data_IF_571012596193
#
_entry.id   IF_571012596193
#
_cell.length_a   1.000
_cell.length_b   1.000
_cell.length_c   1.000
_cell.angle_alpha   90.00
_cell.angle_beta   90.00
_cell.angle_gamma   90.00
#
_symmetry.space_group_name_H-M   'P 1'
#
loop_
_entity.id
_entity.type
_entity.pdbx_description
1 polymer ?
#
# COMPACT_ATOMS: atom_id res chain seq x y z
N UNK A 1 28.68 -14.26 67.11
CA UNK A 1 28.72 -14.16 66.13
C UNK A 1 27.86 -14.76 65.25
N UNK A 2 27.01 -15.61 65.66
CA UNK A 2 26.18 -16.97 65.19
C UNK A 2 24.93 -15.79 64.45
N UNK A 3 24.32 -14.70 65.34
CA UNK A 3 23.26 -14.02 65.18
C UNK A 3 23.41 -12.68 63.96
N UNK A 4 24.77 -12.48 63.95
CA UNK A 4 24.74 -10.85 62.88
C UNK A 4 24.91 -12.30 61.39
N UNK A 5 25.27 -13.39 61.42
CA UNK A 5 24.77 -14.07 60.42
C UNK A 5 23.78 -14.61 59.69
N UNK A 6 22.59 -15.00 60.71
CA UNK A 6 21.49 -14.69 60.02
C UNK A 6 20.65 -13.63 59.54
N UNK A 7 21.17 -12.59 60.20
CA UNK A 7 21.08 -11.62 59.42
C UNK A 7 21.33 -10.77 58.35
N UNK A 8 22.76 -11.07 58.28
CA UNK A 8 23.46 -10.63 56.86
C UNK A 8 22.01 -12.00 56.02
N UNK A 9 22.15 -13.36 56.06
CA UNK A 9 21.13 -13.73 55.35
C UNK A 9 20.49 -13.34 54.86
N UNK A 10 19.46 -12.92 55.76
CA UNK A 10 17.95 -12.48 56.11
C UNK A 10 18.18 -11.26 54.52
N UNK A 11 18.56 -10.43 54.73
CA UNK A 11 18.84 -9.00 54.20
C UNK A 11 19.57 -9.31 52.54
N UNK A 12 20.38 -10.48 52.04
CA UNK A 12 20.90 -10.44 51.20
C UNK A 12 19.51 -11.59 50.34
N UNK A 13 18.60 -12.48 51.13
CA UNK A 13 17.48 -13.14 50.27
C UNK A 13 15.97 -11.81 50.06
N UNK A 14 16.20 -11.11 51.20
CA UNK A 14 15.57 -9.84 50.69
C UNK A 14 16.07 -9.02 49.13
N UNK A 15 17.06 -9.09 49.62
CA UNK A 15 17.52 -7.96 48.39
C UNK A 15 17.77 -9.13 46.82
N UNK A 16 17.66 -10.44 46.88
CA UNK A 16 17.90 -11.16 45.83
C UNK A 16 16.07 -11.20 45.29
N UNK A 17 15.02 -11.29 46.60
CA UNK A 17 13.74 -10.93 45.96
C UNK A 17 13.45 -9.90 45.11
N UNK A 18 13.64 -8.53 45.80
CA UNK A 18 13.63 -7.39 45.00
C UNK A 18 14.00 -7.50 43.63
N UNK A 19 14.98 -7.96 43.42
CA UNK A 19 16.04 -7.79 42.12
C UNK A 19 15.15 -8.53 41.26
N UNK A 20 14.85 -10.11 41.61
CA UNK A 20 13.48 -10.64 40.63
C UNK A 20 12.29 -9.90 40.71
N UNK A 21 11.91 -8.81 41.30
CA UNK A 21 10.63 -8.12 40.73
C UNK A 21 10.59 -6.59 39.95
N UNK A 22 12.40 -6.35 39.77
CA UNK A 22 12.80 -5.64 38.62
C UNK A 22 12.82 -6.26 37.33
N UNK A 23 12.90 -7.58 37.42
CA UNK A 23 13.71 -8.13 35.87
C UNK A 23 12.44 -8.38 35.33
N UNK A 24 10.69 -8.70 35.99
CA UNK A 24 9.67 -8.79 35.19
C UNK A 24 9.02 -7.63 33.99
N UNK A 25 9.83 -6.49 33.91
CA UNK A 25 9.32 -4.99 33.54
C UNK A 25 10.16 -5.20 31.90
N UNK A 26 10.62 -6.01 31.45
CA UNK A 26 10.95 -6.31 29.86
C UNK A 26 10.01 -6.35 29.10
N UNK A 27 8.82 -4.95 28.76
CA UNK A 27 7.92 -5.05 28.26
C UNK A 27 8.13 -5.53 27.27
N UNK A 28 7.76 -6.84 26.66
CA UNK A 28 7.85 -7.30 24.94
C UNK A 28 6.39 -6.30 24.59
N UNK A 29 7.40 -5.49 23.71
CA UNK A 29 6.06 -4.79 22.62
C UNK A 29 4.63 -5.68 22.08
N UNK A 30 3.88 -5.40 22.72
CA UNK A 30 2.81 -6.28 21.94
C UNK A 30 2.75 -5.86 20.80
N UNK A 31 3.12 -7.22 20.02
CA UNK A 31 2.57 -7.21 18.33
C UNK A 31 1.61 -6.28 18.27
N UNK A 32 1.47 -5.93 17.07
CA UNK A 32 -0.04 -5.47 17.00
C UNK A 32 -0.40 -6.29 15.75
N UNK A 33 -1.07 -6.85 15.67
CA UNK A 33 -1.40 -7.98 13.90
C UNK A 33 -2.87 -7.30 14.16
N UNK A 34 -3.32 -7.62 12.76
CA UNK A 34 -4.98 -6.95 12.39
C UNK A 34 -5.64 -8.33 11.78
N UNK A 35 -6.57 -8.99 11.73
CA UNK A 35 -7.08 -9.82 10.61
C UNK A 35 -8.35 -9.42 9.95
N UNK A 36 -8.43 -9.09 8.86
CA UNK A 36 -9.03 -8.79 7.49
C UNK A 36 -9.99 -9.79 6.96
N UNK A 37 -11.23 -9.53 6.56
CA UNK A 37 -11.55 -10.32 5.54
C UNK A 37 -11.32 -10.34 4.17
N UNK A 38 -11.01 -10.86 3.23
CA UNK A 38 -11.57 -10.18 2.29
C UNK A 38 -12.32 -11.52 1.01
N UNK A 39 -12.67 -10.23 -0.22
CA UNK A 39 -13.37 -11.62 -0.46
C UNK A 39 -12.77 -12.55 -1.91
N UNK A 40 -12.04 -12.82 -2.50
CA UNK A 40 -11.55 -13.41 -2.92
C UNK A 40 -9.98 -13.60 -3.09
N UNK A 41 -9.34 -14.35 -3.83
CA UNK A 41 -8.34 -14.38 -4.12
C UNK A 41 -7.48 -13.28 -4.63
N UNK A 42 -6.34 -12.50 -5.02
CA UNK A 42 -6.01 -11.80 -5.44
C UNK A 42 -4.95 -12.41 -6.35
N UNK A 43 -5.02 -11.99 -7.69
CA UNK A 43 -4.43 -12.54 -8.63
C UNK A 43 -3.24 -11.89 -9.15
N UNK A 44 -2.95 -10.76 -8.69
CA UNK A 44 -2.16 -9.94 -8.99
C UNK A 44 -1.68 -8.92 -7.90
N UNK A 45 -0.29 -8.73 -7.84
CA UNK A 45 0.32 -7.60 -6.66
C UNK A 45 0.70 -6.33 -7.45
N UNK A 46 0.32 -6.37 -8.69
CA UNK A 46 0.69 -5.34 -9.79
C UNK A 46 0.24 -4.50 -9.85
N UNK A 47 0.03 -2.90 -9.17
CA UNK A 47 -1.05 -2.20 -8.81
C UNK A 47 -1.29 -1.55 -10.10
N UNK A 48 -0.42 -1.71 -11.06
CA UNK A 48 -1.32 -1.15 -12.71
C UNK A 48 -2.46 -2.17 -12.82
N UNK A 49 -2.53 -3.15 -12.95
CA UNK A 49 -3.53 -4.05 -12.91
C UNK A 49 -4.38 -4.49 -11.99
N UNK A 50 -4.96 -3.85 -11.11
CA UNK A 50 -4.89 -4.38 -9.58
C UNK A 50 -7.03 -3.69 -10.60
N UNK A 51 -7.71 -4.22 -10.13
CA UNK A 51 -9.16 -4.48 -10.59
C UNK A 51 -10.51 -4.32 -9.61
N UNK A 52 -9.90 -5.41 -8.50
CA UNK A 52 -10.56 -5.53 -7.60
C UNK A 52 -10.55 -4.85 -6.29
N UNK A 53 -11.68 -4.80 -5.06
CA UNK A 53 -10.95 -4.05 -3.74
C UNK A 53 -10.40 -4.79 -3.45
N UNK A 54 -9.87 -6.11 -3.10
CA UNK A 54 -9.03 -6.69 -2.68
C UNK A 54 -7.52 -6.62 -3.15
N UNK A 55 -7.17 -6.25 -4.04
CA UNK A 55 -6.19 -6.09 -5.19
C UNK A 55 -6.12 -4.31 -4.94
N UNK A 56 -6.87 -3.67 -4.86
CA UNK A 56 -6.79 -1.98 -3.84
C UNK A 56 -5.78 -2.16 -2.93
N UNK A 57 -6.17 -3.71 -1.50
CA UNK A 57 -6.37 -3.25 -0.37
C UNK A 57 -4.74 -3.58 -0.73
N UNK A 58 -4.20 -4.42 -1.57
CA UNK A 58 -2.33 -4.48 -1.27
C UNK A 58 -2.30 -3.06 -2.04
N UNK A 59 -2.63 -2.76 -3.30
CA UNK A 59 -1.63 -1.67 -3.31
C UNK A 59 -1.91 -0.45 -2.93
N UNK A 60 -2.79 -0.45 -1.99
CA UNK A 60 -2.82 0.83 -0.48
C UNK A 60 -1.93 0.49 0.19
N UNK A 61 -1.48 -0.36 0.58
CA UNK A 61 -0.91 -1.16 2.06
C UNK A 61 0.66 -1.52 1.59
N UNK A 62 0.83 -1.89 0.28
CA UNK A 62 2.32 -2.62 0.12
C UNK A 62 2.90 -1.05 -1.10
N UNK A 63 2.25 -0.27 -1.16
CA UNK A 63 3.01 0.78 -2.10
C UNK A 63 2.81 1.94 -1.45
N UNK A 64 3.90 2.97 -1.93
CA UNK A 64 3.49 4.58 -1.89
C UNK A 64 3.71 5.01 -2.79
N UNK A 65 2.42 6.16 -3.06
CA UNK A 65 2.98 6.78 -4.53
C UNK A 65 3.21 8.35 -4.41
N UNK A 66 3.08 9.08 -4.90
CA UNK A 66 3.71 10.53 -5.02
C UNK A 66 3.24 11.61 -3.96
N UNK A 67 1.90 11.24 -3.47
CA UNK A 67 1.09 12.14 -3.04
C UNK A 67 0.06 11.05 -2.15
N UNK A 68 -0.15 11.13 -1.37
CA UNK A 68 -1.77 11.03 -0.25
C UNK A 68 -2.92 11.82 -0.47
N UNK A 69 -3.90 11.33 -0.63
CA UNK A 69 -5.14 12.25 -0.38
C UNK A 69 -6.01 12.07 0.48
N UNK A 70 -6.05 12.56 1.96
CA UNK A 70 -6.51 11.95 2.76
C UNK A 70 -8.27 12.27 2.67
N UNK A 71 -9.05 11.62 3.33
CA UNK A 71 -10.79 11.46 3.83
C UNK A 71 -11.00 12.97 3.34
N UNK A 72 -10.59 14.19 3.96
CA UNK A 72 -11.06 15.40 3.80
C UNK A 72 -10.46 16.05 2.44
N UNK A 73 -10.00 15.63 1.44
CA UNK A 73 -9.48 16.21 -0.15
C UNK A 73 -7.98 16.86 0.38
N UNK A 74 -7.55 16.76 1.25
CA UNK A 74 -6.57 16.95 1.88
C UNK A 74 -5.48 16.66 1.54
N UNK A 75 -4.08 17.20 0.61
CA UNK A 75 -3.25 16.40 -0.29
C UNK A 75 -1.51 16.22 0.73
N UNK A 76 -1.24 15.27 1.39
CA UNK A 76 -0.15 15.08 1.67
C UNK A 76 1.01 14.58 0.77
N UNK A 77 2.23 14.63 1.24
CA UNK A 77 3.84 14.08 1.02
C UNK A 77 3.24 12.84 1.02
N UNK A 78 3.86 11.80 -0.10
CA UNK A 78 4.26 10.57 -0.08
C UNK A 78 5.82 10.51 -0.17
N UNK A 79 5.79 9.73 -1.75
CA UNK A 79 7.17 9.95 -1.94
C UNK A 79 7.77 11.04 -2.20
N UNK A 80 6.98 12.02 -3.19
CA UNK A 80 7.25 13.44 -2.71
C UNK A 80 7.39 14.11 -1.45
N UNK A 81 8.20 15.14 -1.63
CA UNK A 81 8.30 15.86 -0.10
C UNK A 81 7.70 17.53 -0.89
N UNK A 82 7.18 17.77 -1.62
CA UNK A 82 6.49 19.01 -2.11
C UNK A 82 6.56 19.16 -3.92
N UNK A 83 5.69 19.85 -4.39
CA UNK A 83 5.55 20.10 -5.81
C UNK A 83 5.23 21.79 -5.94
N UNK A 84 4.84 21.71 -7.30
CA UNK A 84 4.23 22.82 -8.19
C UNK A 84 3.77 22.86 -9.16
N UNK A 85 2.88 23.69 -9.44
CA UNK A 85 1.69 23.57 -10.25
C UNK A 85 2.25 24.91 -10.81
N UNK A 86 2.06 25.00 -12.19
CA UNK A 86 1.91 26.28 -13.06
C UNK A 86 1.11 26.65 -13.30
N UNK A 87 1.01 27.85 -14.00
CA UNK A 87 -0.35 29.21 -13.76
C UNK A 87 -1.42 28.53 -14.28
N UNK A 88 -1.21 27.62 -15.68
CA UNK A 88 -2.16 27.20 -16.32
C UNK A 88 -2.98 25.74 -15.52
N UNK A 89 -2.42 25.76 -14.85
CA UNK A 89 -3.09 24.07 -13.81
C UNK A 89 -2.90 23.28 -14.64
N UNK A 90 -1.53 22.88 -15.37
CA UNK A 90 -1.37 21.72 -16.45
C UNK A 90 0.05 21.11 -16.00
N UNK A 91 0.88 21.71 -15.65
CA UNK A 91 1.82 21.40 -15.35
C UNK A 91 2.35 20.57 -13.74
N UNK A 92 2.82 19.71 -13.41
CA UNK A 92 2.93 19.50 -12.61
C UNK A 92 4.57 18.99 -11.93
N UNK A 93 5.44 19.75 -11.23
CA UNK A 93 6.81 18.97 -11.07
C UNK A 93 6.61 18.89 -9.61
N UNK A 94 7.20 17.79 -9.42
CA UNK A 94 7.27 16.71 -8.24
C UNK A 94 8.74 16.62 -7.43
N UNK A 95 9.15 17.15 -6.30
CA UNK A 95 10.67 16.71 -5.84
C UNK A 95 10.65 15.76 -4.99
N UNK A 96 11.20 14.54 -5.01
CA UNK A 96 11.01 13.48 -4.61
C UNK A 96 11.89 13.32 -3.80
N UNK A 97 11.33 11.99 -2.46
CA UNK A 97 12.32 12.00 -0.81
C UNK A 97 13.45 11.61 -1.79
N UNK A 98 14.64 11.57 -1.38
CA UNK A 98 15.75 11.01 -1.36
C UNK A 98 16.22 9.67 0.17
N UNK A 99 16.70 8.46 -1.00
CA UNK A 99 17.38 7.73 0.19
C UNK A 99 15.76 6.73 0.49
N UNK A 100 14.61 6.90 0.13
CA UNK A 100 13.63 6.28 -0.17
C UNK A 100 14.10 4.73 -0.76
N UNK A 101 13.61 3.42 -0.31
CA UNK A 101 14.55 2.25 -0.78
C UNK A 101 12.69 1.11 -1.61
N UNK A 102 13.08 0.39 -2.33
CA UNK A 102 12.65 -0.92 -2.57
C UNK A 102 12.79 -1.77 -1.59
N UNK A 103 11.81 -2.30 -1.02
CA UNK A 103 12.23 -3.38 0.19
C UNK A 103 12.76 -4.57 -0.41
N UNK A 104 13.75 -4.68 -0.28
CA UNK A 104 14.51 -6.31 -0.83
C UNK A 104 14.24 -7.50 0.10
N UNK A 105 13.49 -8.29 -0.42
CA UNK A 105 12.88 -9.76 -0.05
C UNK A 105 14.27 -10.69 -0.28
N UNK A 106 14.77 -12.20 -0.27
CA UNK A 106 15.70 -13.01 -0.35
C UNK A 106 15.62 -13.38 -2.02
N UNK A 107 14.33 -13.49 -1.94
CA UNK A 107 14.23 -13.46 -3.70
C UNK A 107 14.30 -12.11 -4.93
N UNK A 108 13.91 -11.09 -4.45
CA UNK A 108 14.19 -9.84 -4.86
C UNK A 108 15.79 -9.76 -4.79
N UNK A 109 16.48 -10.13 -3.99
CA UNK A 109 18.18 -9.98 -3.98
C UNK A 109 19.33 -11.23 -4.98
N UNK A 110 18.01 -12.34 -4.69
CA UNK A 110 18.78 -13.23 -5.53
C UNK A 110 18.48 -12.93 -7.03
N UNK A 111 17.11 -12.58 -7.26
CA UNK A 111 17.17 -12.12 -9.03
C UNK A 111 17.51 -10.81 -9.43
N UNK A 112 18.02 -9.82 -8.66
CA UNK A 112 18.72 -8.71 -8.98
C UNK A 112 20.22 -8.55 -8.85
N UNK A 113 20.98 -9.61 -8.07
CA UNK A 113 22.53 -9.39 -6.83
C UNK A 113 22.06 -8.12 -6.34
N UNK A 114 22.90 -8.94 -5.69
CA UNK A 114 23.69 -8.22 -3.83
C UNK A 114 23.85 -6.25 -4.26
N UNK A 115 24.17 -6.63 -5.17
CA UNK A 115 24.89 -4.67 -6.24
C UNK A 115 24.09 -4.12 -6.83
N UNK A 116 22.53 -4.38 -7.00
CA UNK A 116 21.47 -3.79 -7.61
C UNK A 116 21.20 -2.37 -6.20
N UNK A 117 21.09 -1.11 -7.08
CA UNK A 117 20.91 0.09 -6.56
C UNK A 117 18.99 -0.32 -6.12
N UNK A 118 18.19 -0.33 -5.11
CA UNK A 118 17.06 -0.48 -4.88
C UNK A 118 16.38 0.86 -4.50
N UNK A 119 17.12 2.30 -5.00
CA UNK A 119 16.53 3.61 -4.98
C UNK A 119 15.45 3.71 -5.70
N UNK A 120 14.53 4.43 -4.89
CA UNK A 120 13.13 4.90 -5.53
C UNK A 120 13.44 6.15 -6.44
N UNK A 121 13.29 6.04 -7.65
CA UNK A 121 13.47 7.35 -8.41
C UNK A 121 12.42 8.00 -9.10
N UNK A 122 12.47 9.27 -9.87
CA UNK A 122 11.27 9.56 -10.78
C UNK A 122 11.31 8.59 -11.80
N UNK A 123 12.13 8.13 -12.42
CA UNK A 123 12.52 7.09 -13.38
C UNK A 123 11.09 5.82 -13.07
N UNK A 124 11.04 5.55 -11.90
CA UNK A 124 9.88 4.28 -11.43
C UNK A 124 8.82 4.57 -11.41
N UNK A 125 8.47 6.03 -11.08
CA UNK A 125 6.49 6.90 -11.29
C UNK A 125 7.00 6.78 -13.08
N UNK A 126 7.92 7.61 -14.02
CA UNK A 126 8.29 7.56 -15.32
C UNK A 126 7.37 6.08 -16.31
N UNK A 127 8.27 5.24 -15.80
CA UNK A 127 7.76 3.81 -16.09
C UNK A 127 6.63 3.68 -16.00
N UNK A 128 5.81 3.41 -14.10
CA UNK A 128 4.94 3.21 -14.09
C UNK A 128 3.65 3.61 -15.05
N UNK A 129 3.84 5.08 -15.14
CA UNK A 129 2.86 5.45 -15.83
C UNK A 129 2.84 5.33 -17.47
N UNK A 130 3.99 5.06 -18.09
CA UNK A 130 3.96 4.63 -19.50
C UNK A 130 3.12 3.24 -19.21
N UNK A 131 3.98 2.07 -18.51
CA UNK A 131 2.65 1.03 -18.54
C UNK A 131 1.13 1.47 -18.27
N UNK A 132 0.76 2.29 -17.40
CA UNK A 132 -0.51 2.57 -17.45
C UNK A 132 -1.45 2.76 -18.36
N UNK A 133 -0.84 3.63 -18.84
CA UNK A 133 -1.71 4.13 -20.33
C UNK A 133 -1.82 3.35 -21.23
N UNK A 134 -0.22 1.94 -21.39
CA UNK A 134 -0.25 1.05 -22.80
C UNK A 134 -1.12 0.06 -22.37
N UNK A 135 -1.47 0.03 -23.32
CA UNK A 135 -3.06 -0.90 -24.11
C UNK A 135 -2.60 -2.26 -23.86
N UNK A 136 -1.30 -2.90 -23.62
CA UNK A 136 -0.89 -4.31 -23.53
C UNK A 136 -0.70 -4.21 -21.51
N UNK A 137 -0.51 -3.33 -20.83
CA UNK A 137 -1.24 -3.40 -19.85
C UNK A 137 -2.91 -3.74 -19.36
N UNK A 138 -3.32 -3.29 -20.06
CA UNK A 138 -4.91 -3.07 -19.97
C UNK A 138 -5.13 -2.95 -18.57
N UNK A 139 -4.56 -1.83 -17.87
CA UNK A 139 -4.95 -0.89 -17.02
C UNK A 139 -6.12 -0.74 -16.66
N UNK A 140 -7.00 -1.17 -15.65
CA UNK A 140 -8.59 -0.81 -15.74
C UNK A 140 -9.03 0.53 -14.64
N UNK A 141 -8.11 1.32 -14.75
CA UNK A 141 -7.64 2.85 -14.55
C UNK A 141 -7.27 3.58 -15.27
N UNK A 142 -7.01 3.21 -16.33
CA UNK A 142 -6.52 4.01 -17.70
C UNK A 142 -7.71 5.58 -17.75
N UNK A 143 -8.99 5.60 -17.67
CA UNK A 143 -9.62 6.65 -17.59
C UNK A 143 -9.30 7.52 -17.09
N UNK A 144 -8.62 7.21 -15.55
CA UNK A 144 -8.20 8.49 -14.99
C UNK A 144 -6.90 9.06 -15.02
N UNK A 145 -5.98 8.77 -15.60
CA UNK A 145 -4.59 8.55 -16.89
C UNK A 145 -4.80 9.28 -17.99
N UNK A 146 -6.13 9.62 -18.26
CA UNK A 146 -6.36 9.80 -19.94
C UNK A 146 -6.32 11.37 -20.26
N UNK A 147 -6.49 12.23 -18.87
CA UNK A 147 -6.05 13.78 -18.74
C UNK A 147 -4.35 14.39 -18.94
N UNK A 148 -3.61 12.87 -18.56
CA UNK A 148 -2.14 13.21 -19.58
C UNK A 148 -2.08 13.33 -20.57
N UNK A 149 -1.02 14.37 -20.77
CA UNK A 149 -0.91 14.83 -22.40
C UNK A 149 0.01 13.49 -23.03
N UNK A 150 -0.47 13.10 -24.26
CA UNK A 150 -0.17 12.08 -24.80
C UNK A 150 -0.73 10.73 -24.49
N UNK A 151 -1.40 10.58 -23.27
CA UNK A 151 -2.11 9.16 -22.75
C UNK A 151 -2.59 8.56 -24.22
N UNK A 152 -3.60 9.11 -24.57
CA UNK A 152 -4.88 8.79 -25.55
C UNK A 152 -4.03 8.26 -27.16
N UNK A 153 -2.80 9.16 -27.37
CA UNK A 153 -2.31 8.39 -28.67
C UNK A 153 -1.30 7.13 -28.53
N UNK A 154 -1.12 6.74 -26.66
CA UNK A 154 0.03 5.82 -26.88
C UNK A 154 -1.10 4.70 -26.37
N UNK A 155 -2.26 4.56 -25.76
CA UNK A 155 -3.41 3.96 -25.95
C UNK A 155 -4.26 3.27 -26.88
N UNK A 156 -3.93 4.37 -27.76
CA UNK A 156 -4.74 4.37 -29.27
C UNK A 156 -3.53 3.50 -30.12
N UNK A 157 -2.33 3.22 -29.68
CA UNK A 157 -1.11 3.03 -30.35
C UNK A 157 -0.29 3.76 -31.47
N UNK A 158 -1.20 5.02 -31.53
CA UNK A 158 -0.74 5.92 -32.33
C UNK A 158 0.65 6.51 -31.90
N UNK A 159 0.90 6.30 -31.27
CA UNK A 159 2.27 6.52 -30.49
C UNK A 159 2.81 6.02 -29.54
N UNK A 160 4.10 5.60 -29.77
CA UNK A 160 5.00 5.06 -28.63
C UNK A 160 4.82 5.66 -27.10
N UNK A 161 5.20 4.91 -26.21
CA UNK A 161 4.94 5.19 -24.55
C UNK A 161 6.00 6.49 -24.49
N UNK A 162 7.04 6.78 -24.97
CA UNK A 162 7.46 8.08 -25.06
C UNK A 162 7.07 9.35 -25.33
N UNK A 163 5.86 8.83 -25.62
CA UNK A 163 5.14 10.36 -26.09
C UNK A 163 3.86 11.12 -25.03
N UNK A 164 3.89 9.84 -23.86
CA UNK A 164 3.12 10.90 -22.79
C UNK A 164 4.10 11.35 -22.06
N UNK A 165 3.57 12.41 -21.77
CA UNK A 165 4.27 14.06 -21.02
C UNK A 165 4.63 13.70 -19.74
N UNK A 166 4.91 12.45 -19.44
CA UNK A 166 5.49 12.84 -17.88
C UNK A 166 7.31 12.33 -18.26
N UNK A 167 8.33 13.03 -17.57
CA UNK A 167 9.41 12.84 -17.87
C UNK A 167 10.05 13.27 -16.36
N UNK A 168 11.32 12.45 -15.99
CA UNK A 168 12.22 12.59 -15.32
C UNK A 168 13.49 13.89 -16.01
N UNK A 169 13.45 14.84 -15.18
CA UNK A 169 14.20 15.46 -15.18
C UNK A 169 15.71 15.26 -14.90
N UNK A 170 15.91 14.48 -13.52
CA UNK A 170 16.78 14.01 -12.99
C UNK A 170 15.69 13.09 -12.07
N UNK A 171 17.20 12.24 -11.24
CA UNK A 171 16.53 10.84 -10.44
C UNK A 171 15.28 11.24 -9.10
N UNK A 172 15.74 12.45 -9.23
CA UNK A 172 14.62 13.03 -8.11
C UNK A 172 13.26 14.11 -8.11
N UNK A 173 13.25 14.30 -9.96
CA UNK A 173 12.62 15.22 -10.42
C UNK A 173 11.39 15.02 -11.30
N UNK A 174 9.98 14.52 -10.82
CA UNK A 174 9.16 14.47 -12.12
C UNK A 174 8.22 15.34 -12.63
N UNK A 175 8.55 15.60 -13.77
CA UNK A 175 7.15 16.28 -14.26
C UNK A 175 5.84 15.39 -15.14
N UNK A 176 4.99 16.25 -14.65
CA UNK A 176 3.79 15.83 -15.71
C UNK A 176 2.78 16.84 -16.14
N UNK A 177 2.50 16.84 -17.42
CA UNK A 177 2.09 17.72 -18.50
C UNK A 177 0.34 16.97 -18.63
N UNK A 178 -0.32 17.79 -18.02
CA UNK A 178 -2.36 17.73 -18.34
C UNK A 178 -2.70 18.00 -19.82
N UNK A 179 -3.24 17.49 -20.85
CA UNK A 179 -4.02 18.01 -21.31
C UNK A 179 -4.85 19.34 -21.74
N UNK A 180 -5.66 19.02 -20.44
CA UNK A 180 -6.50 20.05 -19.59
C UNK A 180 -5.91 20.06 -18.23
N UNK A 181 -6.71 21.36 -17.95
CA UNK A 181 -6.43 21.62 -16.05
C UNK A 181 -7.40 20.56 -15.36
N UNK A 182 -7.26 19.66 -14.29
CA UNK A 182 -8.36 18.82 -13.35
C UNK A 182 -7.86 19.14 -12.12
N UNK A 183 -8.88 19.53 -11.62
CA UNK A 183 -8.39 19.55 -10.02
C UNK A 183 -8.73 18.09 -8.88
N UNK A 184 -8.92 17.27 -9.99
CA UNK A 184 -9.11 16.06 -8.99
C UNK A 184 -7.34 14.85 -9.28
N UNK A 185 -6.64 15.94 -9.76
CA UNK A 185 -5.51 15.00 -10.27
C UNK A 185 -4.96 14.60 -9.71
N UNK A 186 -4.19 15.13 -8.35
CA UNK A 186 -4.24 14.86 -7.35
C UNK A 186 -4.43 13.54 -6.34
N UNK A 187 -5.61 13.05 -6.74
CA UNK A 187 -6.65 12.18 -6.20
C UNK A 187 -6.43 10.51 -7.36
N UNK A 188 -5.82 11.12 -8.85
CA UNK A 188 -5.57 9.97 -9.84
C UNK A 188 -4.19 9.35 -9.33
N UNK A 189 -3.20 10.36 -9.05
CA UNK A 189 -1.96 10.40 -8.17
C UNK A 189 -1.76 9.34 -7.14
N UNK A 190 -2.66 9.70 -5.94
CA UNK A 190 -3.01 9.12 -5.09
C UNK A 190 -3.31 7.55 -5.59
N UNK A 191 -3.77 7.44 -6.34
CA UNK A 191 -4.16 5.50 -6.75
C UNK A 191 -3.28 4.99 -7.44
N UNK A 192 -4.18 3.37 -7.33
CA UNK A 192 -3.13 2.12 -7.61
C UNK A 192 -2.26 2.25 -8.93
N UNK A 193 -2.91 2.85 -10.30
CA UNK A 193 -2.24 3.01 -11.61
C UNK A 193 -1.46 3.68 -11.54
N UNK A 194 -0.82 4.64 -10.29
CA UNK A 194 0.21 5.91 -10.09
C UNK A 194 0.93 5.78 -9.45
N UNK A 195 1.00 4.58 -9.08
CA UNK A 195 2.32 3.79 -7.93
C UNK A 195 3.68 3.51 -8.75
N UNK A 196 4.88 3.50 -8.38
CA UNK A 196 5.62 3.35 -8.93
C UNK A 196 6.07 2.49 -9.30
N UNK A 197 6.90 1.74 -10.46
CA UNK A 197 7.10 0.36 -10.53
C UNK A 197 8.86 0.66 -11.20
N UNK A 198 9.36 -0.13 -10.57
CA UNK A 198 10.80 -0.60 -11.05
C UNK A 198 10.98 -1.39 -12.36
N UNK A 199 11.76 -0.64 -13.77
CA UNK A 199 11.87 -1.18 -14.90
C UNK A 199 12.65 -2.35 -14.94
N UNK A 200 13.52 -2.32 -14.22
CA UNK A 200 14.97 -3.44 -14.17
C UNK A 200 14.38 -4.27 -13.61
N UNK A 201 13.75 -4.47 -12.16
CA UNK A 201 13.05 -5.59 -11.49
C UNK A 201 11.84 -6.02 -12.69
N UNK A 202 10.96 -4.84 -13.16
CA UNK A 202 9.92 -5.63 -14.27
C UNK A 202 10.49 -6.59 -15.07
N UNK A 203 11.26 -6.38 -16.01
CA UNK A 203 11.91 -6.63 -16.43
C UNK A 203 12.87 -8.15 -16.36
N UNK A 204 13.38 -8.25 -15.28
CA UNK A 204 13.85 -9.34 -15.02
C UNK A 204 12.81 -10.04 -14.37
N UNK A 205 11.73 -9.91 -14.27
CA UNK A 205 10.61 -10.91 -14.13
C UNK A 205 9.98 -11.89 -15.32
N UNK A 206 10.05 -11.63 -16.09
CA UNK A 206 10.27 -11.99 -17.70
C UNK A 206 8.47 -12.37 -17.82
N UNK A 207 7.47 -11.60 -17.54
CA UNK A 207 6.42 -10.95 -17.66
C UNK A 207 5.65 -11.48 -16.50
N UNK A 208 5.99 -11.98 -15.38
CA UNK A 208 5.46 -12.80 -14.34
C UNK A 208 5.31 -11.47 -13.03
N UNK A 209 5.17 -10.05 -13.35
CA UNK A 209 5.27 -9.38 -12.25
C UNK A 209 3.95 -9.47 -11.91
N UNK A 210 4.33 -9.23 -10.42
CA UNK A 210 2.59 -8.85 -9.48
C UNK A 210 2.10 -10.59 -9.50
N UNK A 211 2.68 -11.61 -10.09
CA UNK A 211 1.89 -12.83 -10.11
C UNK A 211 2.41 -13.81 -8.94
N UNK A 212 3.43 -13.10 -7.66
CA UNK A 212 3.31 -14.08 -6.41
C UNK A 212 4.56 -13.25 -5.78
N UNK A 213 5.28 -13.34 -4.62
CA UNK A 213 6.16 -12.58 -3.91
C UNK A 213 7.35 -12.35 -4.31
N UNK A 214 7.82 -13.24 -5.10
CA UNK A 214 9.12 -13.46 -5.84
C UNK A 214 8.61 -12.92 -7.16
N UNK A 215 7.81 -12.08 -7.49
CA UNK A 215 7.73 -11.36 -8.87
C UNK A 215 7.08 -9.70 -8.26
N UNK A 216 7.56 -9.50 -7.26
CA UNK A 216 6.84 -8.43 -6.67
C UNK A 216 7.46 -7.85 -6.12
N UNK A 217 7.76 -6.12 -6.22
CA UNK A 217 8.57 -4.95 -5.54
C UNK A 217 7.49 -4.21 -5.07
N UNK A 218 7.90 -3.86 -3.46
CA UNK A 218 7.34 -3.04 -2.65
C UNK A 218 7.86 -1.70 -1.89
N UNK A 219 7.22 -0.77 -1.71
CA UNK A 219 7.82 0.41 -1.52
C UNK A 219 6.84 0.83 -0.19
N UNK A 220 5.68 0.18 0.37
CA UNK A 220 4.90 0.74 1.29
C UNK A 220 5.53 0.44 2.32
N UNK A 221 4.48 0.94 3.53
CA UNK A 221 4.43 0.61 4.66
C UNK A 221 5.14 -1.39 5.21
N UNK A 222 4.23 -1.82 4.02
CA UNK A 222 4.03 -3.55 4.38
C UNK A 222 4.30 -3.98 2.97
N UNK A 223 4.80 -5.31 3.13
CA UNK A 223 4.86 -6.12 1.73
C UNK A 223 4.21 -7.47 1.62
N UNK A 224 4.00 -7.93 1.12
CA UNK A 224 3.04 -9.51 1.44
C UNK A 224 4.58 -10.49 1.37
N UNK A 225 4.12 -10.73 3.16
CA UNK A 225 5.14 -12.05 2.69
C UNK A 225 4.93 -13.06 2.83
N UNK A 226 3.52 -13.93 3.13
CA UNK A 226 3.22 -15.15 2.49
C UNK A 226 1.94 -15.07 1.46
N UNK A 227 1.56 -16.00 0.93
CA UNK A 227 0.49 -16.15 -0.27
C UNK A 227 0.15 -17.75 0.23
N UNK A 228 -0.98 -17.78 0.72
CA UNK A 228 -1.58 -19.31 1.00
C UNK A 228 -2.94 -19.29 0.57
N UNK A 229 -3.44 -20.70 0.01
CA UNK A 229 -4.61 -20.38 -0.58
C UNK A 229 -5.81 -20.00 0.31
N UNK A 230 -5.90 -19.54 1.53
CA UNK A 230 -6.70 -19.26 2.23
C UNK A 230 -6.68 -17.39 2.83
N UNK A 231 -5.25 -17.21 2.57
CA UNK A 231 -4.99 -15.87 3.49
C UNK A 231 -3.51 -15.57 2.65
N UNK A 232 -3.44 -14.12 2.91
CA UNK A 232 -2.26 -13.27 2.60
C UNK A 232 -1.55 -12.70 4.00
N UNK A 233 -0.80 -12.56 4.10
CA UNK A 233 0.05 -12.26 5.27
C UNK A 233 1.29 -10.99 4.68
N UNK A 234 0.50 -9.81 4.47
CA UNK A 234 1.32 -9.00 5.21
C UNK A 234 2.12 -8.37 6.22
N UNK A 235 3.77 -7.95 6.33
CA UNK A 235 4.54 -7.83 7.06
C UNK A 235 4.81 -6.29 7.03
N UNK A 236 5.25 -5.59 8.36
CA UNK A 236 5.36 -4.53 8.02
C UNK A 236 6.77 -4.44 7.86
N UNK A 237 7.24 -3.27 7.00
CA UNK A 237 8.41 -2.94 5.90
C UNK A 237 9.52 -2.21 7.23
N UNK A 238 10.08 -3.10 7.71
CA UNK A 238 11.07 -2.34 8.65
C UNK A 238 11.80 -1.10 8.17
N UNK A 239 11.83 -1.07 6.69
CA UNK A 239 12.73 -0.45 6.44
C UNK A 239 12.57 0.71 5.28
N UNK A 240 10.59 1.32 6.09
CA UNK A 240 10.22 2.40 5.56
C UNK A 240 10.11 3.38 5.89
N UNK A 241 11.16 4.33 5.12
CA UNK A 241 10.91 5.85 5.54
C UNK A 241 10.16 6.84 4.78
N UNK A 242 9.23 6.46 4.76
CA UNK A 242 7.85 7.21 4.19
C UNK A 242 7.57 8.35 5.11
N UNK A 243 6.38 9.32 4.69
CA UNK A 243 5.47 10.03 5.79
C UNK A 243 4.93 9.38 6.96
N UNK A 244 4.32 8.54 6.44
CA UNK A 244 3.02 7.76 7.45
C UNK A 244 3.74 6.04 7.99
N UNK A 245 4.63 6.39 8.76
CA UNK A 245 4.74 4.78 9.97
C UNK A 245 3.64 4.20 10.06
N UNK A 246 3.34 2.99 10.37
CA UNK A 246 2.42 2.08 10.59
C UNK A 246 2.70 1.69 11.94
N UNK A 247 1.86 1.39 13.20
CA UNK A 247 1.88 0.86 14.35
C UNK A 247 1.75 -0.40 14.54
N UNK A 248 0.83 -0.88 13.01
CA UNK A 248 0.60 -2.49 12.80
C UNK A 248 1.80 -3.31 12.60
N UNK A 249 1.91 -4.43 13.16
CA UNK A 249 3.30 -5.02 12.53
C UNK A 249 3.24 -6.27 11.81
N UNK A 250 1.82 -6.75 11.57
CA UNK A 250 1.11 -7.35 10.45
C UNK A 250 -0.36 -7.34 10.16
N UNK A 251 -0.44 -7.83 8.53
CA UNK A 251 -2.28 -7.51 8.44
C UNK A 251 -2.74 -9.02 8.07
N UNK A 252 -3.28 -9.98 8.00
CA UNK A 252 -3.83 -11.05 7.96
C UNK A 252 -4.78 -10.86 7.27
N UNK A 253 -4.79 -10.74 5.91
CA UNK A 253 -6.10 -11.04 4.78
C UNK A 253 -6.50 -12.27 4.90
N UNK A 254 -7.62 -12.39 5.21
CA UNK A 254 -8.57 -13.95 4.98
C UNK A 254 -9.11 -14.22 3.84
N UNK A 255 -9.32 -15.09 2.94
CA UNK A 255 -10.05 -15.41 1.90
C UNK A 255 -11.67 -16.05 2.96
N UNK A 256 -12.51 -15.25 2.27
CA UNK A 256 -13.77 -15.51 3.34
C UNK A 256 -14.50 -17.11 2.41
N UNK A 257 -14.83 -17.80 2.86
CA UNK A 257 -15.67 -18.51 2.09
C UNK A 257 -17.17 -18.45 2.70
N UNK A 258 -18.19 -18.78 1.83
CA UNK A 258 -19.72 -19.15 1.63
C UNK A 258 -20.15 -19.11 2.86
N UNK A 259 -20.10 -19.65 3.75
CA UNK A 259 -20.28 -19.81 5.40
C UNK A 259 -19.41 -18.84 6.80
N UNK A 260 -18.15 -17.72 5.94
CA UNK A 260 -17.69 -17.05 6.76
C UNK A 260 -18.77 -15.99 7.53
N UNK A 261 -19.12 -16.03 8.68
CA UNK A 261 -20.20 -15.48 9.33
C UNK A 261 -19.21 -13.73 9.79
N UNK A 262 -19.14 -13.19 8.92
CA UNK A 262 -18.52 -11.81 9.45
C UNK A 262 -18.52 -11.25 9.87
N UNK A 263 -20.08 -10.87 10.45
CA UNK A 263 -20.94 -10.37 12.14
C UNK A 263 -20.09 -11.00 12.71
N UNK A 264 -20.61 -12.33 13.27
CA UNK A 264 -20.08 -12.94 14.30
C UNK A 264 -18.68 -13.35 14.30
N UNK A 265 -17.67 -12.85 13.75
CA UNK A 265 -16.26 -12.77 13.93
C UNK A 265 -15.93 -11.46 14.15
N UNK A 266 -16.50 -10.60 13.94
CA UNK A 266 -16.02 -9.12 13.76
C UNK A 266 -16.80 -9.05 15.99
N UNK A 267 -17.97 -9.54 16.02
CA UNK A 267 -18.43 -9.75 17.26
C UNK A 267 -17.71 -9.99 18.61
N UNK A 268 -16.70 -11.30 18.13
CA UNK A 268 -16.20 -12.09 18.56
C UNK A 268 -14.58 -11.70 18.58
N UNK A 269 -13.98 -10.77 18.02
CA UNK A 269 -12.75 -9.94 18.22
C UNK A 269 -11.95 -11.30 17.37
N UNK A 270 -12.54 -11.80 16.32
CA UNK A 270 -11.59 -12.98 15.43
C UNK A 270 -11.62 -11.89 14.26
N UNK A 271 -11.94 -11.14 13.81
CA UNK A 271 -11.63 -10.06 13.04
C UNK A 271 -11.22 -8.48 13.78
N UNK A 272 -10.42 -7.68 13.28
CA UNK A 272 -10.24 -6.65 13.95
C UNK A 272 -10.87 -5.76 13.04
N UNK A 273 -10.98 -5.92 11.96
CA UNK A 273 -12.34 -4.74 10.83
C UNK A 273 -12.63 -5.31 10.04
N UNK A 274 -13.79 -5.43 9.25
CA UNK A 274 -14.52 -5.61 7.98
C UNK A 274 -15.04 -4.52 7.39
N UNK A 275 -14.93 -5.19 6.12
CA UNK A 275 -16.30 -3.91 5.14
C UNK A 275 -17.72 -4.65 5.79
N UNK A 276 -18.66 -4.04 5.65
CA UNK A 276 -20.12 -4.36 5.86
C UNK A 276 -21.11 -3.70 4.23
N UNK A 277 -21.53 -4.67 4.43
CA UNK A 277 -23.16 -3.60 3.35
C UNK A 277 -24.42 -4.36 4.22
N UNK A 278 -24.97 -3.60 3.70
CA UNK A 278 -26.86 -3.65 3.64
C UNK A 278 -27.28 -4.56 5.01
N UNK A 279 -27.53 -5.65 4.96
CA UNK A 279 -28.09 -6.11 6.28
C UNK A 279 -27.08 -6.84 7.66
N UNK A 280 -25.94 -7.12 7.34
CA UNK A 280 -24.61 -7.10 7.98
C UNK A 280 -24.32 -6.04 8.69
N UNK A 281 -24.08 -4.86 8.33
CA UNK A 281 -24.29 -3.67 8.85
C UNK A 281 -25.23 -3.26 9.99
N UNK A 282 -26.57 -3.41 9.15
CA UNK A 282 -27.92 -3.10 10.37
C UNK A 282 -28.11 -3.97 11.43
N UNK A 283 -27.42 -5.46 11.82
CA UNK A 283 -26.94 -5.73 12.84
C UNK A 283 -26.21 -5.12 13.87
N UNK A 284 -25.12 -4.93 12.96
CA UNK A 284 -23.84 -4.40 13.95
C UNK A 284 -23.59 -2.85 14.52
N UNK A 285 -25.12 -2.15 13.87
CA UNK A 285 -24.34 -0.85 13.50
C UNK A 285 -24.92 -0.08 15.41
N UNK A 286 -25.67 -1.02 16.35
CA UNK A 286 -25.78 -0.68 17.99
C UNK A 286 -24.96 -1.31 18.06
N UNK A 287 -24.10 -1.43 18.49
CA UNK A 287 -23.01 -2.43 19.19
C UNK A 287 -21.79 -1.23 19.80
N UNK A 288 -22.05 -0.88 20.76
CA UNK A 288 -21.44 -0.12 21.99
C UNK A 288 -19.76 -0.26 21.52
N UNK A 289 -19.34 -1.52 21.44
CA UNK A 289 -17.80 -2.21 21.19
C UNK A 289 -17.03 -1.99 19.58
N UNK A 290 -18.37 -1.79 18.65
CA UNK A 290 -17.53 -1.42 17.40
C UNK A 290 -17.96 -0.27 16.85
N UNK A 291 -16.75 0.53 16.36
CA UNK A 291 -16.59 1.51 15.75
C UNK A 291 -17.54 1.87 13.78
N UNK A 292 -17.66 2.17 13.61
CA UNK A 292 -18.83 2.29 12.08
C UNK A 292 -17.87 3.46 11.90
N UNK A 293 -17.36 3.12 10.41
CA UNK A 293 -16.90 4.13 9.90
C UNK A 293 -17.82 4.04 8.37
N UNK A 294 -18.29 4.99 8.07
CA UNK A 294 -19.34 5.46 6.77
C UNK A 294 -17.74 5.58 5.77
N UNK A 295 -18.28 4.96 4.48
CA UNK A 295 -17.12 4.60 3.49
C UNK A 295 -18.10 4.89 2.39
N UNK A 296 -18.04 5.56 1.30
CA UNK A 296 -19.22 5.72 -0.19
C UNK A 296 -18.19 6.04 -1.60
N UNK A 297 -17.97 4.70 -1.96
CA UNK A 297 -17.42 4.25 -3.17
C UNK A 297 -18.07 4.27 -3.77
N UNK A 298 -19.59 4.27 -4.07
CA UNK A 298 -20.04 3.60 -5.67
C UNK A 298 -21.32 4.65 -5.61
N UNK A 299 -21.50 4.94 -6.92
CA UNK A 299 -22.42 5.44 -7.58
C UNK A 299 -23.33 4.45 -8.49
N UNK A 300 -24.68 4.28 -8.10
CA UNK A 300 -25.30 3.61 -8.33
C UNK A 300 -25.93 4.22 -9.74
N UNK A 301 -26.39 4.17 -10.53
CA UNK A 301 -26.88 4.87 -12.04
C UNK A 301 -27.79 3.56 -13.02
N UNK A 302 -28.88 4.21 -13.64
CA UNK A 302 -29.57 3.69 -14.51
C UNK A 302 -29.14 3.79 -15.82
N UNK A 303 -28.96 2.84 -16.56
CA UNK A 303 -28.18 3.63 -18.22
C UNK A 303 -29.27 3.20 -19.11
N UNK A 304 -30.25 3.89 -19.42
CA UNK A 304 -30.99 3.75 -20.65
C UNK A 304 -30.66 3.79 -22.09
N UNK A 305 -30.93 2.59 -22.76
CA UNK A 305 -30.23 2.84 -23.73
C UNK A 305 -31.62 3.30 -24.97
N UNK A 306 -31.05 4.44 -25.72
CA UNK A 306 -32.03 4.90 -25.95
C UNK A 306 -31.90 5.21 -27.47
N UNK A 307 -31.21 4.24 -28.46
CA UNK A 307 -30.99 3.92 -29.95
C UNK A 307 -32.11 2.90 -29.95
N UNK A 308 -33.19 2.89 -29.43
CA UNK A 308 -34.38 2.45 -30.58
C UNK A 308 -34.93 2.79 -30.77
#
# INVERSE_FOLDING_TARGET
>A
MKQNCKRIFSLLLCAALVCTLFAGCGGRNKQLDIIYPITGNITSFDPQVAATQDEYLIAENCYEGLVRVEDDGTVKPAVAVDWTVSTDQKTYTFHLRQGLKWHLTDAVTERMGKNWDPDITAHDFVFALQRAVSPQTACPLYPALSGIAGAQQVYTKQKSASALQVKATDDYTLVITLRTPDAGFFSTLSGAAAMPCNKEFFTATKGRYGLGTEYSLFNGQFYVKNQLDTSYTLNKNQEYKGTNPTKVDNITLNIKDENSKVPEKLESGYYDAAFLTGSEYGALKKKDDLTAIPYANTTWAFLLNTNQ
#
